data_IF_970181636009
#
_entry.id   IF_970181636009
#
_cell.length_a   1.000
_cell.length_b   1.000
_cell.length_c   1.000
_cell.angle_alpha   90.00
_cell.angle_beta   90.00
_cell.angle_gamma   90.00
#
_symmetry.space_group_name_H-M   'P 1'
#
loop_
_entity.id
_entity.type
_entity.pdbx_description
1 polymer ?
#
# COMPACT_ATOMS: atom_id res chain seq x y z
N UNK A 1 44.37 -56.93 20.48
CA UNK A 1 43.77 -58.02 21.39
C UNK A 1 42.40 -57.63 21.05
N UNK A 2 41.44 -58.49 20.29
CA UNK A 2 40.12 -58.92 20.37
C UNK A 2 39.19 -58.09 20.65
N UNK A 3 37.72 -57.41 19.91
CA UNK A 3 37.07 -58.25 19.10
C UNK A 3 35.74 -58.00 20.13
N UNK A 4 34.73 -57.48 19.45
CA UNK A 4 33.08 -58.08 19.16
C UNK A 4 32.64 -57.49 18.61
N UNK A 5 31.82 -57.88 17.11
CA UNK A 5 31.16 -57.16 16.72
C UNK A 5 29.59 -57.42 17.13
N UNK A 6 28.65 -56.50 17.08
CA UNK A 6 26.90 -56.90 17.29
C UNK A 6 26.58 -55.89 16.10
N UNK A 7 25.86 -56.61 15.10
CA UNK A 7 24.90 -56.44 14.49
C UNK A 7 24.02 -56.09 15.53
N UNK A 8 23.09 -55.32 14.66
CA UNK A 8 21.73 -54.21 14.78
C UNK A 8 20.95 -54.10 13.64
N UNK A 9 20.02 -54.88 13.53
CA UNK A 9 19.69 -54.27 11.89
C UNK A 9 18.07 -53.34 12.93
N UNK A 10 18.46 -52.48 12.05
CA UNK A 10 17.65 -51.36 11.88
C UNK A 10 16.52 -51.82 10.82
N UNK A 11 15.30 -52.15 10.96
CA UNK A 11 14.04 -51.78 10.11
C UNK A 11 13.77 -50.78 10.00
N UNK A 12 14.13 -50.15 8.55
CA UNK A 12 13.74 -48.94 7.94
C UNK A 12 11.96 -49.26 8.16
N UNK A 13 11.29 -48.34 8.48
CA UNK A 13 9.76 -48.05 8.07
C UNK A 13 9.74 -47.23 6.86
N UNK A 14 9.67 -47.51 5.73
CA UNK A 14 9.46 -46.80 4.84
C UNK A 14 7.79 -45.92 5.19
N UNK A 15 8.21 -44.86 5.71
CA UNK A 15 7.14 -43.52 5.88
C UNK A 15 6.14 -43.16 4.33
N UNK A 16 5.08 -43.58 4.01
CA UNK A 16 4.81 -43.13 2.98
C UNK A 16 4.21 -41.71 3.32
N UNK A 17 4.96 -40.56 3.24
CA UNK A 17 4.52 -39.21 2.72
C UNK A 17 3.65 -39.16 1.93
N UNK A 18 2.45 -39.45 2.43
CA UNK A 18 1.05 -39.13 1.59
C UNK A 18 1.37 -37.33 1.34
N UNK A 19 2.15 -36.83 0.17
CA UNK A 19 2.21 -35.21 0.12
C UNK A 19 0.72 -34.88 -0.14
N UNK A 20 -0.46 -34.58 0.77
CA UNK A 20 -1.21 -34.18 0.24
C UNK A 20 -1.19 -32.90 -0.22
N UNK A 21 -1.05 -33.00 -2.58
CA UNK A 21 -1.60 -31.70 -3.00
C UNK A 21 -2.97 -31.43 -2.61
N UNK A 22 -2.68 -30.57 -2.20
CA UNK A 22 -4.47 -29.56 -1.95
C UNK A 22 -4.38 -28.93 -3.28
N UNK A 23 -4.95 -29.55 -4.43
CA UNK A 23 -5.82 -28.42 -5.51
C UNK A 23 -5.88 -27.57 -4.96
N UNK A 24 -5.01 -26.47 -4.79
CA UNK A 24 -6.03 -25.04 -4.75
C UNK A 24 -6.75 -25.09 -5.97
N UNK A 25 -8.05 -24.31 -5.27
CA UNK A 25 -9.16 -24.58 -6.68
C UNK A 25 -9.19 -23.38 -7.29
N UNK A 26 -9.28 -23.11 -8.11
CA UNK A 26 -8.91 -21.46 -9.02
C UNK A 26 -10.16 -20.82 -8.79
N UNK A 27 -9.46 -19.21 -8.47
CA UNK A 27 -10.27 -18.30 -7.64
C UNK A 27 -10.44 -17.08 -8.63
N UNK A 28 -11.37 -16.48 -8.69
CA UNK A 28 -11.85 -15.44 -9.57
C UNK A 28 -12.21 -14.05 -8.13
N UNK A 29 -11.65 -12.93 -8.99
CA UNK A 29 -11.91 -11.57 -8.02
C UNK A 29 -12.68 -11.08 -8.82
N UNK A 30 -13.47 -10.15 -8.97
CA UNK A 30 -14.41 -9.13 -9.37
C UNK A 30 -14.74 -7.88 -9.00
N UNK A 31 -14.39 -6.83 -9.69
CA UNK A 31 -14.57 -5.40 -9.18
C UNK A 31 -16.31 -5.35 -9.46
N UNK A 32 -16.59 -5.11 -9.15
CA UNK A 32 -18.13 -5.07 -9.03
C UNK A 32 -18.84 -3.07 -9.05
N UNK A 33 -19.01 -2.22 -9.83
CA UNK A 33 -19.86 -1.33 -9.77
C UNK A 33 -20.59 -0.66 -9.52
N UNK A 34 -20.76 -0.04 -8.39
CA UNK A 34 -22.10 -0.31 -8.10
C UNK A 34 -23.11 1.60 -8.62
N UNK A 35 -24.37 1.42 -8.99
CA UNK A 35 -24.92 3.03 -9.13
C UNK A 35 -24.64 3.37 -8.59
N UNK A 36 -25.25 3.45 -7.05
CA UNK A 36 -25.20 4.20 -5.55
C UNK A 36 -24.51 3.12 -4.58
N UNK A 37 -24.36 3.67 -3.43
CA UNK A 37 -24.31 3.20 -2.47
C UNK A 37 -25.45 2.45 -1.44
N UNK A 38 -26.59 2.94 -1.84
CA UNK A 38 -27.52 2.62 -1.01
C UNK A 38 -27.87 3.53 0.10
N UNK A 39 -28.70 2.70 0.93
CA UNK A 39 -28.95 3.56 2.48
C UNK A 39 -28.13 3.00 3.25
N UNK A 40 -27.18 3.45 3.99
CA UNK A 40 -26.47 3.03 5.24
C UNK A 40 -27.33 3.74 6.02
N UNK A 41 -27.72 4.12 6.50
CA UNK A 41 -28.26 5.25 7.79
C UNK A 41 -27.25 6.48 7.87
N UNK A 42 -26.54 6.19 7.13
CA UNK A 42 -25.75 7.61 7.35
C UNK A 42 -26.13 8.69 7.80
N UNK A 43 -26.00 9.78 8.15
CA UNK A 43 -26.30 11.06 8.53
C UNK A 43 -24.96 12.21 8.06
N UNK A 44 -24.51 13.31 7.35
CA UNK A 44 -23.64 14.20 7.52
C UNK A 44 -23.55 15.14 8.84
N UNK A 45 -25.19 15.18 9.19
CA UNK A 45 -24.87 15.81 10.67
C UNK A 45 -24.45 14.99 11.51
N UNK A 46 -24.27 13.35 11.44
CA UNK A 46 -23.51 12.51 12.53
C UNK A 46 -21.99 12.04 11.78
N UNK A 47 -21.13 11.99 11.40
CA UNK A 47 -20.11 11.78 10.79
C UNK A 47 -19.44 11.15 11.73
N UNK A 48 -19.22 11.32 12.55
CA UNK A 48 -18.22 10.28 13.46
C UNK A 48 -18.91 9.33 13.84
N UNK A 49 -19.91 8.49 13.21
CA UNK A 49 -20.47 7.25 12.92
C UNK A 49 -19.22 6.81 11.78
N UNK A 50 -18.87 7.43 10.88
CA UNK A 50 -18.40 6.30 9.86
C UNK A 50 -16.87 7.22 9.72
N UNK A 51 -16.27 8.45 10.52
CA UNK A 51 -14.92 9.13 10.33
C UNK A 51 -14.33 9.21 11.86
N UNK A 52 -13.17 9.17 12.54
CA UNK A 52 -12.67 9.24 13.37
C UNK A 52 -12.65 10.68 13.76
N UNK A 53 -12.07 11.00 14.90
CA UNK A 53 -12.41 12.91 15.26
C UNK A 53 -11.36 13.68 14.84
N UNK A 54 -10.37 12.61 14.63
CA UNK A 54 -8.94 13.33 13.84
C UNK A 54 -9.05 13.43 12.73
N UNK A 55 -10.37 12.87 11.91
CA UNK A 55 -10.32 12.80 10.29
C UNK A 55 -11.60 13.90 10.86
N UNK A 56 -12.13 13.88 11.31
CA UNK A 56 -13.56 15.31 11.33
C UNK A 56 -12.31 16.73 11.64
N UNK A 57 -11.50 16.56 12.67
CA UNK A 57 -10.29 18.06 13.15
C UNK A 57 -9.57 18.13 11.63
N UNK A 58 -9.04 17.31 11.28
CA UNK A 58 -8.21 17.38 9.75
C UNK A 58 -9.27 18.66 8.85
N UNK A 59 -10.45 17.83 8.70
CA UNK A 59 -11.72 18.16 7.76
C UNK A 59 -11.48 19.87 7.93
N UNK A 60 -11.91 20.20 9.49
CA UNK A 60 -12.06 21.64 9.53
C UNK A 60 -11.10 22.93 9.46
N UNK A 61 -10.22 22.20 10.48
CA UNK A 61 -8.27 22.94 10.65
C UNK A 61 -8.57 23.29 8.60
N UNK A 62 -8.78 22.44 7.10
CA UNK A 62 -8.87 22.75 6.27
C UNK A 62 -9.79 22.87 5.17
N UNK A 63 -11.26 23.13 5.76
CA UNK A 63 -12.34 23.78 5.63
C UNK A 63 -12.78 22.73 4.56
N UNK A 64 -12.41 21.77 4.40
CA UNK A 64 -12.77 20.39 3.34
C UNK A 64 -14.30 20.25 4.15
N UNK A 65 -15.42 19.61 3.98
CA UNK A 65 -17.21 19.64 4.12
C UNK A 65 -16.87 17.49 4.12
N UNK A 66 -17.81 17.06 5.12
CA UNK A 66 -18.26 16.00 5.12
C UNK A 66 -19.20 16.28 3.72
N UNK A 67 -19.47 14.93 2.82
CA UNK A 67 -20.27 14.56 2.04
C UNK A 67 -20.47 13.25 1.87
N UNK A 68 -21.96 12.83 1.11
CA UNK A 68 -22.44 12.05 0.62
C UNK A 68 -21.04 10.89 0.08
N UNK A 69 -20.23 11.35 -0.18
CA UNK A 69 -19.04 10.51 -1.10
C UNK A 69 -18.42 9.89 0.18
N UNK A 70 -18.81 10.41 1.68
CA UNK A 70 -17.77 10.03 2.60
C UNK A 70 -17.97 8.66 3.05
N UNK A 71 -20.14 8.53 3.10
CA UNK A 71 -20.88 7.55 3.27
C UNK A 71 -19.96 6.20 2.72
N UNK A 72 -20.68 5.00 3.74
CA UNK A 72 -20.25 3.79 3.81
C UNK A 72 -21.20 2.81 2.47
N UNK A 73 -20.93 2.01 1.84
CA UNK A 73 -21.31 1.26 1.21
C UNK A 73 -22.79 0.46 2.02
N UNK A 74 -23.97 0.30 1.42
CA UNK A 74 -25.34 0.33 2.59
C UNK A 74 -24.85 -1.57 2.61
N UNK A 75 -25.15 -2.16 4.17
CA UNK A 75 -24.69 -3.41 4.32
C UNK A 75 -25.38 -4.62 3.55
N UNK A 76 -26.82 -4.03 2.86
CA UNK A 76 -28.12 -4.48 2.23
C UNK A 76 -27.46 -4.61 1.10
N UNK A 77 -26.65 -4.02 0.82
CA UNK A 77 -26.06 -4.59 -1.10
C UNK A 77 -25.17 -5.10 -0.59
N UNK A 78 -24.07 -4.98 0.18
CA UNK A 78 -23.42 -6.24 0.45
C UNK A 78 -23.83 -7.71 0.57
N UNK A 79 -25.20 -7.49 1.35
CA UNK A 79 -25.51 -8.38 1.63
C UNK A 79 -26.20 -9.44 0.33
N UNK A 80 -26.77 -8.66 -0.25
CA UNK A 80 -27.41 -8.76 -1.48
C UNK A 80 -26.09 -9.40 -2.55
N UNK A 81 -24.74 -8.95 -2.71
CA UNK A 81 -23.58 -9.23 -3.56
C UNK A 81 -23.12 -10.65 -2.83
N UNK A 82 -23.17 -10.63 -1.45
CA UNK A 82 -22.80 -11.90 -0.93
C UNK A 82 -23.76 -13.56 -1.00
N UNK A 83 -25.62 -12.67 -1.46
CA UNK A 83 -26.34 -14.07 -1.48
C UNK A 83 -25.90 -14.82 -3.13
N UNK A 84 -25.13 -13.99 -3.78
CA UNK A 84 -24.82 -14.71 -5.18
C UNK A 84 -24.37 -16.05 -4.90
N UNK A 85 -23.63 -15.61 -3.83
CA UNK A 85 -22.76 -17.09 -3.57
C UNK A 85 -20.87 -16.99 -3.65
N UNK A 86 -20.67 -15.12 -3.84
CA UNK A 86 -19.29 -14.87 -3.93
C UNK A 86 -18.81 -14.18 -2.42
N UNK A 87 -17.83 -13.70 -1.91
CA UNK A 87 -17.37 -13.58 -1.13
C UNK A 87 -16.90 -11.72 -1.38
N UNK A 88 -17.42 -10.89 -0.38
CA UNK A 88 -16.15 -9.67 -0.32
C UNK A 88 -15.14 -9.57 0.46
N UNK A 89 -14.48 -9.30 -0.69
CA UNK A 89 -12.60 -8.80 0.21
C UNK A 89 -12.19 -7.84 -0.12
N UNK A 90 -12.36 -6.50 -0.63
CA UNK A 90 -12.57 -5.19 -0.40
C UNK A 90 -13.52 -4.44 -1.07
N UNK A 91 -14.04 -2.72 -0.74
CA UNK A 91 -14.79 -2.02 -0.88
C UNK A 91 -14.11 -0.80 -0.92
N UNK A 92 -14.45 0.19 -2.00
CA UNK A 92 -14.55 1.36 -1.84
C UNK A 92 -15.50 2.27 -1.77
N UNK A 93 -16.08 3.24 -0.87
CA UNK A 93 -17.28 3.87 -0.28
C UNK A 93 -16.91 5.42 -1.73
N UNK A 94 -15.40 5.47 -1.81
CA UNK A 94 -15.43 6.65 -2.66
C UNK A 94 -15.85 6.42 -4.19
N UNK A 95 -15.61 4.67 -5.31
CA UNK A 95 -15.52 5.16 -5.92
C UNK A 95 -16.95 3.76 -6.25
N UNK A 96 -17.60 3.84 -5.49
CA UNK A 96 -19.02 2.64 -5.47
C UNK A 96 -18.25 1.43 -5.85
N UNK A 97 -17.54 0.37 -4.97
CA UNK A 97 -17.12 -0.27 -5.94
C UNK A 97 -17.03 -1.49 -4.35
N UNK A 98 -17.23 -3.06 -4.48
CA UNK A 98 -17.12 -4.02 -4.20
C UNK A 98 -16.58 -4.68 -4.59
N UNK A 99 -15.30 -5.45 -4.07
CA UNK A 99 -14.25 -6.71 -5.07
C UNK A 99 -15.28 -8.07 -4.00
N UNK A 100 -15.46 -8.79 -4.99
CA UNK A 100 -16.61 -10.39 -4.74
C UNK A 100 -15.69 -10.92 -5.23
N UNK A 101 -15.06 -12.02 -4.37
CA UNK A 101 -13.95 -13.60 -4.37
C UNK A 101 -15.11 -14.74 -4.93
N UNK A 102 -14.59 -15.40 -5.88
CA UNK A 102 -16.09 -16.80 -5.93
C UNK A 102 -14.69 -17.58 -6.61
N UNK A 103 -14.67 -19.02 -6.22
CA UNK A 103 -13.96 -19.92 -7.33
C UNK A 103 -15.20 -20.04 -8.70
N UNK A 104 -16.20 -19.80 -8.59
CA UNK A 104 -17.20 -20.04 -10.02
C UNK A 104 -17.09 -18.61 -10.81
N UNK A 105 -16.47 -18.82 -11.82
CA UNK A 105 -16.62 -17.70 -12.53
C UNK A 105 -17.89 -16.80 -12.92
N UNK A 106 -19.01 -18.14 -13.40
CA UNK A 106 -20.42 -17.95 -13.89
C UNK A 106 -21.19 -17.09 -12.51
N UNK A 107 -20.28 -16.61 -11.42
CA UNK A 107 -21.36 -15.78 -10.36
C UNK A 107 -21.55 -14.33 -11.07
N UNK A 108 -20.22 -13.80 -12.05
CA UNK A 108 -20.41 -13.06 -13.03
C UNK A 108 -21.67 -12.32 -12.93
N UNK A 109 -22.81 -13.32 -13.83
CA UNK A 109 -23.92 -12.89 -13.91
C UNK A 109 -24.83 -12.51 -13.39
N UNK A 110 -24.67 -13.60 -11.90
CA UNK A 110 -25.87 -13.17 -10.90
C UNK A 110 -25.23 -12.01 -10.42
N UNK A 111 -24.28 -11.45 -10.59
CA UNK A 111 -23.66 -10.32 -10.43
C UNK A 111 -23.80 -9.31 -11.10
N UNK A 112 -24.67 -9.42 -12.15
CA UNK A 112 -24.82 -8.30 -12.95
C UNK A 112 -26.24 -7.96 -13.28
N UNK A 113 -26.97 -9.39 -12.38
CA UNK A 113 -28.69 -9.35 -12.71
C UNK A 113 -29.05 -8.43 -11.51
N UNK A 114 -28.17 -7.91 -10.70
CA UNK A 114 -28.42 -7.48 -9.50
C UNK A 114 -28.85 -5.66 -10.09
N UNK A 115 -30.03 -5.41 -9.58
CA UNK A 115 -30.55 -3.82 -10.13
C UNK A 115 -29.41 -2.87 -9.78
N UNK A 116 -28.92 -3.01 -8.40
CA UNK A 116 -28.09 -1.93 -8.04
C UNK A 116 -26.47 -1.66 -8.65
N UNK A 117 -26.57 -2.87 -9.56
CA UNK A 117 -25.24 -2.98 -10.11
C UNK A 117 -24.93 -2.55 -11.40
N UNK A 118 -24.03 -1.48 -11.59
CA UNK A 118 -24.15 -0.91 -13.16
C UNK A 118 -22.90 -1.62 -13.77
N UNK A 119 -21.77 -2.66 -13.65
CA UNK A 119 -20.96 -2.91 -14.12
C UNK A 119 -20.13 -4.05 -12.70
N UNK A 120 -19.47 -5.28 -13.72
CA UNK A 120 -18.60 -6.20 -12.97
C UNK A 120 -17.39 -6.48 -13.79
N UNK A 121 -15.92 -5.90 -13.29
CA UNK A 121 -15.00 -6.27 -14.24
C UNK A 121 -14.03 -7.33 -13.47
N UNK A 122 -13.50 -8.47 -14.28
CA UNK A 122 -12.67 -9.25 -13.63
C UNK A 122 -11.17 -8.23 -13.46
N UNK A 123 -10.88 -9.06 -11.92
CA UNK A 123 -9.48 -7.90 -11.61
C UNK A 123 -8.35 -9.27 -10.92
N UNK A 124 -8.43 -9.82 -10.77
CA UNK A 124 -7.28 -11.39 -10.62
C UNK A 124 -8.04 -12.49 -10.85
N UNK A 125 -7.45 -13.59 -11.31
CA UNK A 125 -7.10 -15.20 -11.26
C UNK A 125 -6.15 -15.42 -10.83
N UNK A 126 -6.44 -17.08 -9.74
CA UNK A 126 -5.43 -17.70 -9.09
C UNK A 126 -5.88 -18.68 -8.14
N UNK A 127 -4.53 -19.23 -7.87
CA UNK A 127 -5.43 -19.89 -6.52
C UNK A 127 -5.01 -19.32 -5.33
N UNK A 128 -6.36 -19.63 -4.46
CA UNK A 128 -6.42 -19.00 -2.67
C UNK A 128 -5.26 -20.22 -2.51
N UNK A 129 -4.02 -19.71 -2.48
CA UNK A 129 -3.05 -20.63 -1.65
C UNK A 129 -2.93 -19.79 -0.51
N UNK A 130 -3.10 -20.62 1.03
CA UNK A 130 -3.33 -20.08 2.48
C UNK A 130 -1.81 -19.73 1.99
N UNK A 131 -1.75 -18.80 2.87
CA UNK A 131 0.25 -18.33 2.53
C UNK A 131 0.94 -19.43 3.62
N UNK A 132 1.73 -19.87 3.04
CA UNK A 132 2.99 -20.60 3.82
C UNK A 132 3.36 -19.33 5.08
N UNK A 133 3.48 -19.54 6.12
CA UNK A 133 4.40 -18.93 6.96
C UNK A 133 5.93 -18.66 6.73
N UNK A 134 6.04 -17.93 5.82
CA UNK A 134 7.82 -17.16 5.51
C UNK A 134 8.89 -18.17 6.86
N UNK A 135 9.85 -19.20 6.74
CA UNK A 135 10.29 -18.99 7.94
C UNK A 135 10.92 -17.77 8.18
N UNK A 136 10.70 -17.23 9.51
CA UNK A 136 11.40 -15.61 9.55
C UNK A 136 13.16 -16.07 9.83
N UNK A 137 13.56 -15.32 8.83
CA UNK A 137 14.88 -15.19 8.34
C UNK A 137 15.42 -14.32 9.97
N UNK A 138 15.86 -14.87 10.53
CA UNK A 138 16.23 -14.77 12.52
C UNK A 138 18.05 -14.06 11.75
N UNK A 139 17.85 -13.46 10.55
CA UNK A 139 19.36 -13.16 10.53
C UNK A 139 19.26 -11.27 11.80
N UNK A 140 20.38 -11.82 12.55
CA UNK A 140 20.60 -10.45 13.24
C UNK A 140 21.45 -9.90 12.75
N UNK A 141 20.80 -8.45 12.32
CA UNK A 141 21.47 -7.36 12.23
C UNK A 141 22.72 -7.07 13.00
N UNK A 142 23.71 -7.74 13.21
CA UNK A 142 24.65 -6.80 13.41
C UNK A 142 25.40 -5.01 13.21
N UNK A 143 24.99 -3.96 13.48
CA UNK A 143 25.56 -2.75 13.03
C UNK A 143 26.89 -3.09 13.18
N UNK A 144 27.69 -2.28 11.83
CA UNK A 144 29.04 -2.75 11.87
C UNK A 144 29.40 -1.17 12.28
N UNK A 145 31.05 -1.31 13.10
CA UNK A 145 30.94 -0.57 13.83
C UNK A 145 31.15 1.33 12.54
N UNK A 146 30.54 1.95 12.74
CA UNK A 146 30.05 3.12 12.40
C UNK A 146 30.68 4.50 12.51
N UNK A 147 31.21 4.58 11.96
CA UNK A 147 32.15 6.20 12.28
C UNK A 147 31.18 7.02 12.66
N UNK A 148 31.21 7.11 14.10
CA UNK A 148 30.63 8.27 15.01
C UNK A 148 30.85 9.76 14.71
N UNK A 149 30.63 10.14 13.62
CA UNK A 149 31.18 11.97 13.43
C UNK A 149 29.96 12.28 13.32
N UNK A 150 28.82 11.91 12.82
CA UNK A 150 27.84 13.12 12.01
C UNK A 150 26.46 12.01 12.89
N UNK A 151 25.64 13.08 13.22
CA UNK A 151 24.09 12.65 13.61
C UNK A 151 23.35 11.82 13.26
N UNK A 152 23.45 11.99 11.28
CA UNK A 152 22.16 11.47 10.79
C UNK A 152 22.81 10.15 10.23
N UNK A 153 24.22 9.56 10.69
CA UNK A 153 24.40 8.07 10.08
C UNK A 153 24.46 8.52 8.38
N UNK A 154 23.63 7.23 8.37
CA UNK A 154 23.34 6.85 7.34
C UNK A 154 22.32 8.01 6.04
N UNK A 155 21.66 8.29 6.96
CA UNK A 155 20.76 9.38 6.05
C UNK A 155 20.97 10.80 6.13
N UNK A 156 23.06 10.96 6.30
CA UNK A 156 22.90 12.30 6.21
C UNK A 156 23.09 13.10 4.43
N UNK A 157 23.66 12.29 3.95
CA UNK A 157 23.81 13.05 2.26
C UNK A 157 21.92 13.21 2.00
N UNK A 158 20.78 12.83 2.27
CA UNK A 158 19.75 12.67 1.92
C UNK A 158 18.67 13.78 2.87
N UNK A 159 19.46 14.04 4.02
CA UNK A 159 18.50 14.92 4.75
C UNK A 159 19.66 16.34 4.88
N UNK A 160 20.95 16.43 4.07
CA UNK A 160 21.47 17.64 3.49
C UNK A 160 20.86 18.14 2.61
N UNK A 161 21.14 17.26 1.25
CA UNK A 161 20.09 17.24 0.05
C UNK A 161 18.71 18.12 0.45
N UNK A 162 17.91 17.89 1.08
CA UNK A 162 16.86 18.66 1.20
C UNK A 162 17.02 20.13 2.21
N UNK A 163 18.04 19.97 2.59
CA UNK A 163 18.39 21.22 3.93
C UNK A 163 17.35 20.85 5.27
N UNK A 164 16.99 19.26 5.39
CA UNK A 164 16.59 18.90 6.33
C UNK A 164 16.96 19.21 8.23
N UNK A 165 18.38 19.14 8.07
CA UNK A 165 19.38 19.50 9.27
C UNK A 165 18.63 20.70 9.67
N UNK A 166 18.43 21.95 9.13
CA UNK A 166 18.01 23.24 9.68
C UNK A 166 16.49 23.28 10.16
N UNK A 167 16.17 22.64 9.38
CA UNK A 167 14.10 22.06 9.69
C UNK A 167 14.67 21.61 11.44
N UNK A 168 15.00 20.52 11.34
CA UNK A 168 15.61 19.69 12.88
C UNK A 168 16.24 20.67 13.45
N UNK A 169 17.05 21.23 13.17
CA UNK A 169 17.78 22.23 14.14
C UNK A 169 16.83 23.49 14.69
N UNK A 170 15.71 23.88 13.95
CA UNK A 170 14.40 24.82 14.63
C UNK A 170 13.41 24.14 14.94
N UNK A 171 13.50 22.72 15.18
CA UNK A 171 12.87 21.75 16.17
C UNK A 171 11.53 21.35 15.04
N UNK A 172 11.56 21.32 14.19
CA UNK A 172 10.31 20.75 13.03
C UNK A 172 10.85 19.23 12.66
N UNK A 173 10.77 18.20 13.18
CA UNK A 173 10.77 17.00 13.65
C UNK A 173 9.50 15.88 13.08
N UNK A 174 8.79 16.31 12.39
CA UNK A 174 7.06 16.00 12.07
C UNK A 174 5.97 15.44 13.27
N UNK A 175 6.77 16.18 14.47
CA UNK A 175 5.66 16.09 16.26
C UNK A 175 4.68 17.05 15.47
N UNK A 176 3.45 15.88 15.91
CA UNK A 176 1.89 16.47 15.73
C UNK A 176 1.37 16.09 14.20
N UNK A 177 2.12 15.38 13.34
CA UNK A 177 1.91 15.04 12.45
C UNK A 177 1.64 13.54 12.39
N UNK A 178 0.67 13.03 11.69
CA UNK A 178 -0.03 11.38 10.77
C UNK A 178 0.43 11.23 9.97
N UNK A 179 1.16 10.58 9.69
CA UNK A 179 1.53 10.59 8.49
C UNK A 179 0.98 8.66 8.62
N UNK A 180 0.84 8.03 7.09
CA UNK A 180 0.22 6.92 6.92
C UNK A 180 1.54 6.49 5.51
N UNK A 181 2.03 5.43 5.71
CA UNK A 181 3.28 5.00 4.65
C UNK A 181 2.33 3.62 4.09
N UNK A 182 2.11 3.64 2.91
CA UNK A 182 1.37 2.97 1.73
C UNK A 182 2.39 1.59 1.17
N UNK A 183 2.09 0.56 1.65
CA UNK A 183 3.36 -0.52 0.95
C UNK A 183 3.28 -1.82 1.08
N UNK A 184 4.41 -2.49 0.33
CA UNK A 184 4.29 -3.72 0.31
C UNK A 184 4.62 -4.74 1.30
N UNK A 185 4.90 -3.99 2.64
CA UNK A 185 5.06 -4.73 4.05
C UNK A 185 6.31 -3.93 4.49
N UNK A 186 6.13 -4.27 6.05
CA UNK A 186 7.10 -3.81 7.19
C UNK A 186 7.86 -4.72 7.78
N UNK A 187 8.52 -5.55 7.08
CA UNK A 187 9.12 -6.87 7.47
C UNK A 187 10.33 -5.96 8.49
N UNK A 188 10.03 -7.00 9.47
CA UNK A 188 10.87 -6.54 10.88
C UNK A 188 11.56 -4.98 11.51
N UNK A 189 9.77 -4.48 11.57
CA UNK A 189 10.01 -3.06 11.95
C UNK A 189 9.97 -3.18 13.68
N UNK A 190 9.03 -3.58 13.73
CA UNK A 190 8.86 -4.74 15.48
C UNK A 190 10.39 -4.85 15.76
N UNK A 191 11.00 -4.91 15.51
CA UNK A 191 11.98 -5.47 15.86
C UNK A 191 14.06 -4.88 15.73
N UNK A 192 13.68 -3.84 14.72
CA UNK A 192 14.95 -3.28 14.21
C UNK A 192 15.22 -1.85 14.94
N UNK A 193 16.34 -1.82 16.01
CA UNK A 193 16.23 -0.69 16.79
C UNK A 193 16.33 0.53 16.52
N UNK A 194 16.17 0.83 15.30
CA UNK A 194 16.39 2.54 14.37
C UNK A 194 14.81 3.00 14.74
N UNK A 195 13.89 2.51 15.03
CA UNK A 195 12.45 1.90 15.69
C UNK A 195 12.51 1.93 16.50
N UNK A 196 12.81 1.98 17.66
CA UNK A 196 12.82 1.89 18.86
C UNK A 196 11.67 2.87 19.58
N UNK A 197 12.28 4.46 18.97
CA UNK A 197 11.19 5.56 19.36
C UNK A 197 10.19 5.42 18.37
N UNK A 198 9.85 4.96 17.25
CA UNK A 198 8.45 5.13 16.70
C UNK A 198 7.29 5.11 17.27
N UNK A 199 6.64 5.96 16.68
CA UNK A 199 5.42 6.85 17.44
C UNK A 199 4.46 6.04 16.55
N UNK A 200 4.16 4.49 16.75
CA UNK A 200 3.42 4.07 15.87
C UNK A 200 1.67 4.00 16.44
N UNK A 201 0.92 4.32 15.42
CA UNK A 201 -0.35 5.04 15.98
C UNK A 201 -1.30 3.35 15.60
N UNK A 202 -0.57 2.40 14.76
CA UNK A 202 -0.84 1.09 14.39
C UNK A 202 -0.85 0.80 12.87
N UNK A 203 -1.06 -0.76 12.65
CA UNK A 203 -1.10 -1.57 11.21
C UNK A 203 -2.10 -1.54 10.69
N UNK A 204 -2.20 -2.01 9.07
CA UNK A 204 -3.37 -2.49 8.53
C UNK A 204 -2.96 -3.35 7.29
N UNK A 205 -3.09 -4.54 7.40
CA UNK A 205 -3.07 -5.40 6.53
C UNK A 205 -4.43 -4.93 5.38
N UNK A 206 -4.72 -4.61 4.40
CA UNK A 206 -5.64 -4.64 3.14
C UNK A 206 -5.82 -6.13 2.46
N UNK A 207 -4.59 -6.55 2.37
CA UNK A 207 -4.85 -7.42 1.51
C UNK A 207 -4.99 -8.86 2.03
N UNK A 208 -3.94 -8.76 3.02
CA UNK A 208 -4.85 -10.21 4.19
C UNK A 208 -4.75 -9.63 5.48
N UNK A 209 -6.14 -9.40 5.79
CA UNK A 209 -6.81 -8.64 7.12
C UNK A 209 -6.26 -9.44 8.35
N UNK A 210 -6.02 -10.85 8.62
CA UNK A 210 -5.59 -11.87 9.61
C UNK A 210 -3.70 -11.98 9.78
N UNK A 211 -3.33 -11.36 8.43
CA UNK A 211 -1.82 -11.26 8.72
C UNK A 211 -0.92 -10.37 9.21
N UNK A 212 0.27 -10.08 9.98
CA UNK A 212 1.08 -9.34 10.27
C UNK A 212 1.65 -8.38 9.14
N UNK A 213 1.52 -7.17 9.18
CA UNK A 213 2.45 -6.45 8.13
C UNK A 213 3.93 -6.65 8.24
N UNK A 214 4.12 -7.07 9.42
CA UNK A 214 5.80 -7.41 9.90
C UNK A 214 6.27 -8.49 9.25
N UNK A 215 5.38 -9.35 8.53
CA UNK A 215 6.17 -10.60 8.00
C UNK A 215 6.19 -11.02 6.63
N UNK A 216 5.80 -9.85 6.25
CA UNK A 216 6.08 -9.55 4.20
C UNK A 216 7.00 -8.83 4.10
N UNK A 217 7.57 -8.74 2.86
CA UNK A 217 8.18 -7.64 2.35
C UNK A 217 9.11 -6.46 3.39
N UNK A 218 10.28 -6.28 2.85
CA UNK A 218 10.69 -4.74 3.59
C UNK A 218 10.83 -3.47 2.55
N UNK A 219 10.18 -3.82 1.58
CA UNK A 219 10.26 -2.11 0.98
C UNK A 219 9.67 -1.40 2.09
N UNK A 220 8.43 -1.51 2.37
CA UNK A 220 8.03 -0.29 2.92
C UNK A 220 8.68 -0.38 4.56
N UNK A 221 10.13 -1.24 5.07
CA UNK A 221 10.66 -0.81 6.12
C UNK A 221 11.91 0.04 5.45
N UNK A 222 12.13 0.08 4.51
CA UNK A 222 13.05 0.90 3.80
C UNK A 222 13.12 2.12 3.31
N UNK A 223 11.56 2.48 3.24
CA UNK A 223 10.85 3.67 2.81
C UNK A 223 10.60 4.53 4.22
N UNK A 224 9.53 3.39 5.53
CA UNK A 224 9.80 4.75 6.53
C UNK A 224 10.73 4.87 7.44
N UNK A 225 12.19 4.18 7.11
CA UNK A 225 13.57 4.28 7.35
C UNK A 225 14.24 5.73 7.26
N UNK A 226 13.76 6.03 5.83
CA UNK A 226 13.91 7.46 5.54
C UNK A 226 12.96 8.51 6.03
N UNK A 227 12.17 8.26 6.35
CA UNK A 227 11.45 9.55 7.59
C UNK A 227 11.30 9.05 9.19
N UNK A 228 11.45 7.90 9.68
CA UNK A 228 11.26 7.46 11.08
C UNK A 228 12.06 6.81 11.66
N UNK A 229 13.43 6.24 10.79
CA UNK A 229 14.36 5.80 11.78
C UNK A 229 15.17 7.35 12.75
N UNK A 230 15.44 7.16 14.29
CA UNK A 230 15.61 7.67 15.10
C UNK A 230 16.87 7.10 16.26
N UNK A 231 17.82 6.91 15.37
CA UNK A 231 19.14 6.15 16.08
C UNK A 231 20.47 7.31 15.64
N UNK A 232 20.52 8.01 16.83
CA UNK A 232 22.08 9.49 15.92
C UNK A 232 23.02 8.65 16.14
N UNK A 233 23.87 8.90 15.24
CA UNK A 233 24.98 8.24 14.76
C UNK A 233 24.65 7.01 13.87
N UNK A 234 23.22 6.35 13.38
CA UNK A 234 23.40 5.37 12.74
C UNK A 234 22.33 5.65 11.46
N UNK A 235 21.20 6.25 12.02
CA UNK A 235 20.38 6.70 10.75
C UNK A 235 19.32 7.72 11.40
N UNK A 236 18.97 8.71 11.35
CA UNK A 236 17.52 9.44 11.94
C UNK A 236 16.68 9.86 10.31
N UNK A 237 15.49 9.81 10.40
CA UNK A 237 15.37 9.95 9.35
C UNK A 237 14.65 11.40 9.37
N UNK A 238 14.15 11.66 8.44
CA UNK A 238 13.48 13.31 8.30
C UNK A 238 12.36 13.93 8.98
N UNK A 239 11.26 13.01 9.19
CA UNK A 239 10.13 13.05 10.53
C UNK A 239 10.02 12.10 11.60
N UNK A 240 11.67 11.60 12.26
CA UNK A 240 11.59 10.83 13.19
C UNK A 240 10.26 11.43 14.44
N UNK A 241 9.66 12.30 15.02
CA UNK A 241 8.61 12.73 15.94
C UNK A 241 7.82 13.20 15.25
N UNK A 242 7.42 12.12 13.99
CA UNK A 242 5.97 11.92 13.49
C UNK A 242 5.14 10.55 14.22
N UNK A 243 3.94 10.28 14.02
CA UNK A 243 3.14 9.72 14.29
C UNK A 243 2.49 9.12 12.89
N UNK A 244 2.88 7.23 13.04
CA UNK A 244 3.01 6.56 11.88
C UNK A 244 1.52 5.57 11.72
N UNK A 245 1.24 5.48 10.67
CA UNK A 245 0.04 4.17 10.42
C UNK A 245 1.26 3.80 9.14
N UNK A 246 1.20 1.72 9.50
CA UNK A 246 1.87 1.24 8.18
C UNK A 246 1.02 0.07 7.67
N UNK A 247 0.49 0.70 6.51
CA UNK A 247 -0.56 0.09 5.35
C UNK A 247 0.26 -0.61 4.35
N UNK A 248 -0.34 -2.07 4.75
CA UNK A 248 0.23 -2.91 3.70
C UNK A 248 -1.22 -3.06 2.62
N UNK A 249 -0.79 -2.72 1.40
CA UNK A 249 -1.56 -3.08 0.06
C UNK A 249 -1.17 -3.47 -1.14
N UNK A 250 -0.36 -4.48 -1.09
CA UNK A 250 0.39 -5.03 -2.08
C UNK A 250 0.26 -6.49 -1.71
N UNK A 251 0.35 -7.34 -3.14
CA UNK A 251 0.43 -8.66 -2.88
C UNK A 251 1.83 -9.10 -4.03
N UNK A 252 2.60 -8.75 -3.19
CA UNK A 252 3.50 -9.38 -4.08
C UNK A 252 4.04 -10.79 -4.71
N UNK A 253 2.72 -11.54 -5.00
CA UNK A 253 2.99 -12.73 -5.54
C UNK A 253 2.46 -12.80 -7.27
N UNK A 254 1.87 -11.60 -7.47
CA UNK A 254 1.66 -11.05 -8.80
C UNK A 254 0.91 -9.79 -8.99
N UNK A 255 0.77 -9.27 -10.21
CA UNK A 255 0.29 -7.74 -10.62
C UNK A 255 -0.95 -7.47 -11.75
N UNK A 256 -1.87 -7.81 -11.05
CA UNK A 256 -3.46 -7.73 -11.30
C UNK A 256 -3.98 -6.36 -11.14
N UNK A 257 -5.15 -6.14 -11.59
CA UNK A 257 -5.65 -4.93 -11.21
C UNK A 257 -6.42 -4.83 -10.09
N UNK A 258 -6.49 -5.74 -9.15
CA UNK A 258 -7.03 -5.92 -7.70
C UNK A 258 -6.41 -4.75 -6.85
N UNK A 259 -4.64 -4.85 -6.81
CA UNK A 259 -3.60 -3.27 -6.69
C UNK A 259 -4.39 -2.67 -6.27
N UNK A 260 -5.20 -2.48 -7.07
CA UNK A 260 -5.66 -0.73 -7.27
C UNK A 260 -6.72 -0.28 -6.14
N UNK A 261 -7.21 -1.67 -6.20
CA UNK A 261 -8.82 -1.65 -5.01
C UNK A 261 -7.89 -1.90 -3.54
N UNK A 262 -7.05 -2.32 -3.51
CA UNK A 262 -6.21 -2.36 -1.95
C UNK A 262 -5.34 -1.26 -2.21
N UNK A 263 -4.89 -0.47 -3.08
CA UNK A 263 -4.64 0.46 -2.59
C UNK A 263 -5.49 1.88 -2.03
N UNK A 264 -6.73 2.11 -2.97
CA UNK A 264 -7.74 2.93 -2.67
C UNK A 264 -8.22 2.77 -1.42
N UNK A 265 -8.71 1.14 -1.27
CA UNK A 265 -9.23 1.03 0.72
C UNK A 265 -8.15 1.61 1.21
N UNK A 266 -6.91 1.08 1.00
CA UNK A 266 -5.83 1.79 2.45
C UNK A 266 -5.83 3.36 2.28
N UNK A 267 -5.84 4.12 1.14
CA UNK A 267 -5.97 5.44 1.16
C UNK A 267 -6.77 5.71 1.96
N UNK A 268 -8.45 5.29 1.47
CA UNK A 268 -9.50 5.31 2.30
C UNK A 268 -9.24 5.05 3.76
N UNK A 269 -8.84 3.99 4.24
CA UNK A 269 -8.44 4.02 5.51
C UNK A 269 -7.60 4.84 6.20
N UNK A 270 -6.85 5.13 5.22
CA UNK A 270 -5.95 6.38 5.89
C UNK A 270 -6.51 7.60 6.32
N UNK A 271 -7.55 8.10 5.44
CA UNK A 271 -8.47 8.82 5.74
C UNK A 271 -9.38 9.28 6.87
N UNK A 272 -10.03 7.60 7.14
CA UNK A 272 -10.85 7.26 7.97
C UNK A 272 -10.13 7.87 9.52
N UNK A 273 -9.24 7.73 9.69
CA UNK A 273 -8.04 6.91 10.85
C UNK A 273 -7.27 8.60 10.94
N UNK A 274 -7.45 9.54 10.29
CA UNK A 274 -7.53 10.80 10.26
C UNK A 274 -5.74 11.36 9.75
N UNK A 275 -5.11 10.76 8.78
CA UNK A 275 -3.80 11.02 8.91
C UNK A 275 -3.60 12.22 7.76
N UNK A 276 -3.21 13.07 8.54
CA UNK A 276 -2.65 14.40 7.55
C UNK A 276 -1.80 14.25 6.26
N UNK A 277 -0.55 13.23 6.18
CA UNK A 277 0.14 13.08 4.97
C UNK A 277 -0.06 11.63 4.58
N UNK A 278 -0.27 11.33 3.22
CA UNK A 278 0.03 9.63 2.72
C UNK A 278 1.53 9.85 2.03
N UNK A 279 2.55 8.67 1.94
CA UNK A 279 3.97 8.19 1.29
C UNK A 279 2.94 6.89 0.92
N UNK A 280 3.48 6.99 -0.94
CA UNK A 280 3.24 5.81 -1.60
C UNK A 280 4.41 5.62 -2.31
N UNK A 281 5.01 4.52 -2.34
CA UNK A 281 6.51 4.47 -2.82
C UNK A 281 5.41 3.15 -3.56
N UNK A 282 4.22 3.15 -4.45
CA UNK A 282 3.97 1.62 -5.14
C UNK A 282 3.55 2.71 -6.55
N UNK A 283 3.73 2.22 -7.51
CA UNK A 283 2.86 2.54 -8.80
C UNK A 283 2.58 1.52 -9.66
N UNK A 284 1.33 1.92 -10.65
CA UNK A 284 1.31 0.64 -12.07
C UNK A 284 0.94 1.00 -12.79
N UNK A 285 1.47 0.00 -13.87
CA UNK A 285 1.27 0.69 -15.05
C UNK A 285 0.51 -0.69 -16.39
N UNK A 286 1.53 -1.92 -15.68
CA UNK A 286 0.86 -2.84 -16.28
C UNK A 286 0.73 -3.84 -15.20
N UNK A 287 0.01 -5.25 -16.01
CA UNK A 287 -0.53 -6.14 -15.25
C UNK A 287 -0.52 -7.29 -15.72
N UNK A 288 -0.52 -8.62 -14.72
CA UNK A 288 -0.88 -9.68 -15.61
C UNK A 288 -1.63 -10.08 -16.37
N UNK A 289 -1.67 -9.45 -17.21
CA UNK A 289 -2.96 -10.07 -18.35
C UNK A 289 -2.92 -9.98 -19.68
N UNK A 290 -3.66 -10.35 -20.45
CA UNK A 290 -3.48 -10.49 -21.92
C UNK A 290 -3.89 -9.51 -22.34
N UNK A 291 -4.80 -9.06 -21.68
CA UNK A 291 -4.79 -6.97 -22.88
C UNK A 291 -4.53 -6.00 -21.75
N UNK A 292 -3.32 -4.70 -22.30
CA UNK A 292 -2.94 -3.63 -21.36
C UNK A 292 -3.88 -3.03 -21.18
N UNK A 293 -4.17 -3.36 -19.69
CA UNK A 293 -5.34 -2.05 -19.03
C UNK A 293 -4.82 -0.81 -18.87
N UNK A 294 -3.73 -0.46 -18.86
CA UNK A 294 -3.35 1.09 -19.77
C UNK A 294 -2.82 1.36 -20.41
N UNK A 295 -2.63 2.38 -21.39
CA UNK A 295 -1.34 3.17 -22.02
C UNK A 295 -0.84 4.47 -21.25
N UNK A 296 0.62 4.66 -22.08
CA UNK A 296 0.38 6.30 -21.83
C UNK A 296 -0.65 7.36 -22.10
N UNK A 297 -1.13 6.55 -22.86
CA UNK A 297 -2.78 7.53 -22.92
C UNK A 297 -3.59 8.02 -22.04
N UNK A 298 -3.49 6.83 -21.06
CA UNK A 298 -4.23 7.07 -19.88
C UNK A 298 -3.82 7.49 -18.40
N UNK A 299 -2.39 8.60 -19.10
CA UNK A 299 -1.69 9.68 -17.92
C UNK A 299 -2.28 10.81 -17.93
N UNK A 300 -3.52 10.96 -17.72
CA UNK A 300 -4.67 12.17 -17.61
C UNK A 300 -4.89 12.51 -15.97
N UNK A 301 -4.52 11.73 -15.01
CA UNK A 301 -4.97 11.69 -13.90
C UNK A 301 -6.06 11.92 -13.53
N UNK A 302 -6.79 10.62 -14.60
CA UNK A 302 -8.93 10.75 -14.12
C UNK A 302 -8.83 9.25 -14.90
N UNK A 303 -8.35 8.49 -16.04
CA UNK A 303 -8.55 7.41 -16.27
C UNK A 303 -8.28 6.33 -14.77
N UNK A 304 -7.03 6.23 -14.62
CA UNK A 304 -6.64 5.18 -13.34
C UNK A 304 -7.35 5.50 -12.21
N UNK A 305 -7.81 4.05 -11.74
CA UNK A 305 -8.79 4.20 -10.48
C UNK A 305 -8.34 4.74 -9.20
N UNK A 306 -6.70 4.52 -9.33
CA UNK A 306 -6.12 5.14 -8.10
C UNK A 306 -5.70 6.59 -8.42
N UNK A 307 -5.43 7.00 -9.77
CA UNK A 307 -5.42 8.57 -9.78
C UNK A 307 -6.42 9.35 -9.78
N UNK A 308 -8.07 8.81 -9.62
CA UNK A 308 -9.38 9.22 -9.03
C UNK A 308 -9.25 9.01 -7.48
N UNK A 309 -8.70 8.20 -7.11
CA UNK A 309 -8.84 8.11 -5.37
C UNK A 309 -7.52 8.94 -5.10
N UNK A 310 -6.25 9.17 -5.60
CA UNK A 310 -5.28 10.27 -5.41
C UNK A 310 -5.71 11.78 -5.32
N UNK A 311 -7.02 12.23 -6.16
CA UNK A 311 -7.12 13.07 -6.46
C UNK A 311 -8.13 13.35 -4.99
N UNK A 312 -9.37 12.35 -5.20
CA UNK A 312 -10.06 12.39 -3.50
C UNK A 312 -9.36 12.14 -2.30
N UNK A 313 -8.03 11.87 -1.91
CA UNK A 313 -7.56 12.54 -0.98
C UNK A 313 -6.75 13.69 -0.33
N UNK A 314 -6.32 14.13 -2.12
CA UNK A 314 -6.18 15.62 -1.94
C UNK A 314 -7.40 16.14 -1.23
N UNK A 315 -8.22 16.47 -2.09
CA UNK A 315 -9.96 16.96 -1.74
C UNK A 315 -10.52 16.66 -0.91
N UNK A 316 -9.78 15.41 0.25
CA UNK A 316 -9.96 15.47 1.35
C UNK A 316 -9.12 16.30 2.73
N UNK A 317 -8.11 16.65 1.84
CA UNK A 317 -7.35 17.91 2.55
C UNK A 317 -5.76 16.78 3.41
N UNK A 318 -5.43 15.69 2.83
CA UNK A 318 -4.59 15.39 2.81
C UNK A 318 -3.45 15.08 1.73
N UNK A 319 -2.05 15.64 2.32
CA UNK A 319 -1.35 15.60 1.72
C UNK A 319 -0.70 14.21 0.85
N UNK A 320 -0.43 13.74 -0.42
CA UNK A 320 -0.22 12.59 -0.75
C UNK A 320 0.86 12.55 -1.22
N UNK A 321 2.05 11.70 -1.21
CA UNK A 321 3.75 11.26 -2.27
C UNK A 321 3.39 10.57 -2.47
N UNK A 322 3.31 10.50 -4.12
CA UNK A 322 3.77 9.25 -4.75
C UNK A 322 4.78 9.09 -5.34
N UNK A 323 5.32 8.15 -5.67
CA UNK A 323 7.00 7.94 -6.16
C UNK A 323 6.50 8.27 -7.93
N UNK A 324 7.37 8.46 -8.66
CA UNK A 324 7.13 8.55 -9.93
C UNK A 324 7.33 7.52 -10.62
N UNK A 325 7.67 6.51 -9.88
CA UNK A 325 7.79 5.07 -10.89
C UNK A 325 9.56 4.93 -11.28
N UNK A 326 10.10 3.24 -11.29
CA UNK A 326 11.61 3.44 -11.92
C UNK A 326 11.70 2.80 -13.24
N UNK A 327 10.51 3.44 -14.25
CA UNK A 327 10.08 2.98 -15.39
C UNK A 327 11.32 3.73 -16.82
N UNK A 328 11.95 4.82 -15.77
CA UNK A 328 13.49 5.67 -16.88
C UNK A 328 13.88 4.95 -17.88
N UNK A 329 14.36 3.83 -17.86
CA UNK A 329 14.95 2.72 -18.99
C UNK A 329 14.35 2.09 -19.20
N UNK A 330 12.93 1.54 -19.13
CA UNK A 330 12.10 0.30 -19.47
C UNK A 330 11.31 0.92 -20.89
N UNK A 331 10.47 0.00 -21.45
CA UNK A 331 10.24 0.80 -22.42
C UNK A 331 8.92 1.47 -22.25
N UNK A 332 8.41 1.24 -20.81
CA UNK A 332 7.17 2.57 -20.24
C UNK A 332 7.61 4.01 -20.26
N UNK A 333 8.86 4.17 -19.80
CA UNK A 333 9.37 5.07 -19.96
C UNK A 333 9.07 6.83 -19.31
N UNK A 334 7.70 6.52 -18.94
CA UNK A 334 6.97 7.11 -18.23
C UNK A 334 7.14 7.12 -16.76
N UNK A 335 6.38 8.46 -15.76
CA UNK A 335 5.59 8.25 -14.39
C UNK A 335 4.46 6.81 -14.65
N UNK A 336 4.35 6.53 -13.24
CA UNK A 336 3.52 5.46 -12.82
C UNK A 336 2.27 6.08 -12.86
N UNK A 337 1.41 5.01 -12.62
CA UNK A 337 -0.27 6.04 -11.19
C UNK A 337 0.19 5.54 -10.25
N UNK A 338 -0.23 6.11 -9.55
CA UNK A 338 -0.82 7.41 -9.20
C UNK A 338 -0.53 8.57 -9.80
N UNK A 339 0.45 8.63 -9.96
CA UNK A 339 1.73 9.99 -10.04
C UNK A 339 1.23 10.74 -11.30
N UNK A 340 0.68 10.46 -12.29
CA UNK A 340 -0.20 11.52 -13.16
C UNK A 340 -1.38 11.89 -12.66
N UNK A 341 -1.78 11.83 -11.21
CA UNK A 341 -2.79 12.99 -10.92
C UNK A 341 -2.11 14.49 -10.27
N UNK A 342 -3.37 15.35 -10.77
CA UNK A 342 -2.68 16.58 -10.17
C UNK A 342 -2.44 17.23 -9.34
N UNK A 343 -3.57 16.91 -8.11
CA UNK A 343 -3.76 16.89 -6.87
C UNK A 343 -2.72 16.54 -5.75
N UNK A 344 -1.52 15.74 -6.34
CA UNK A 344 -0.28 15.20 -5.62
C UNK A 344 0.84 15.30 -5.65
N UNK A 345 1.94 15.45 -5.16
CA UNK A 345 3.47 15.53 -5.31
C UNK A 345 3.74 13.99 -5.32
N UNK A 346 4.20 14.13 -6.90
CA UNK A 346 4.85 12.96 -7.55
C UNK A 346 5.96 13.39 -7.28
N UNK A 347 7.29 12.32 -6.43
CA UNK A 347 8.78 12.35 -6.31
C UNK A 347 9.44 11.77 -7.21
N UNK A 348 10.45 12.29 -8.13
CA UNK A 348 11.55 11.67 -8.72
C UNK A 348 12.51 11.28 -7.65
N UNK A 349 13.80 10.51 -8.31
CA UNK A 349 14.65 9.98 -7.85
C UNK A 349 16.13 10.78 -8.73
N UNK A 350 16.60 11.53 -7.76
CA UNK A 350 17.94 12.20 -8.12
C UNK A 350 19.23 11.16 -8.09
N UNK A 351 20.71 11.62 -8.08
CA UNK A 351 21.99 11.03 -7.73
C UNK A 351 22.52 12.18 -6.63
N UNK A 352 23.42 11.81 -5.95
CA UNK A 352 24.06 13.09 -5.31
C UNK A 352 24.09 14.24 -5.87
N UNK A 353 24.87 14.20 -7.03
CA UNK A 353 25.26 15.24 -7.64
C UNK A 353 24.61 15.60 -8.12
N UNK A 354 22.92 15.44 -8.21
CA UNK A 354 21.63 16.13 -8.41
C UNK A 354 20.84 15.91 -9.83
N UNK A 355 21.69 14.64 -10.57
CA UNK A 355 21.35 14.67 -11.52
C UNK A 355 20.17 13.54 -11.60
N UNK A 356 19.33 13.61 -12.83
CA UNK A 356 18.27 12.36 -12.70
C UNK A 356 19.05 11.40 -12.93
N UNK A 357 18.31 10.39 -11.93
CA UNK A 357 18.73 9.07 -11.95
C UNK A 357 17.99 8.15 -13.02
N UNK A 358 18.75 7.07 -13.38
CA UNK A 358 18.39 6.47 -14.67
C UNK A 358 17.21 5.93 -14.77
N UNK A 359 17.06 5.33 -13.77
CA UNK A 359 15.52 4.19 -12.99
C UNK A 359 14.67 5.29 -13.03
N UNK A 360 14.70 6.33 -12.98
CA UNK A 360 13.60 7.46 -12.26
C UNK A 360 12.69 7.51 -13.64
N UNK A 361 11.45 7.67 -13.54
CA UNK A 361 10.67 7.83 -14.28
C UNK A 361 10.50 9.10 -14.59
N UNK A 362 9.87 9.75 -15.78
CA UNK A 362 9.79 10.93 -16.30
C UNK A 362 8.52 11.26 -16.94
N UNK A 363 7.76 12.27 -16.39
CA UNK A 363 6.58 13.02 -17.09
C UNK A 363 6.58 13.52 -18.97
N UNK A 364 6.18 13.69 -19.28
CA UNK A 364 4.58 14.78 -19.21
C UNK A 364 3.51 13.66 -19.22
N UNK A 365 2.55 14.10 -18.19
CA UNK A 365 0.96 13.58 -18.30
C UNK A 365 0.85 14.09 -20.13
N UNK A 366 -0.64 13.26 -20.49
CA UNK A 366 -1.29 13.45 -21.54
C UNK A 366 -1.44 14.86 -22.48
N UNK A 367 -2.36 15.83 -21.05
CA UNK A 367 -2.61 17.01 -20.73
C UNK A 367 -1.53 17.85 -20.49
N UNK A 368 -0.15 17.64 -20.46
CA UNK A 368 0.81 18.26 -20.49
C UNK A 368 1.30 19.02 -19.42
N UNK A 369 0.66 18.22 -18.14
CA UNK A 369 1.65 18.66 -17.25
C UNK A 369 3.01 18.23 -16.66
N UNK A 370 3.45 19.15 -16.18
CA UNK A 370 5.21 18.59 -15.92
C UNK A 370 4.99 17.51 -14.50
N UNK A 371 5.71 16.33 -14.60
CA UNK A 371 5.63 15.30 -13.30
C UNK A 371 7.22 14.70 -13.99
N UNK A 372 7.66 14.66 -12.96
CA UNK A 372 7.39 14.70 -11.22
C UNK A 372 7.30 16.24 -10.91
N UNK A 373 6.89 16.30 -9.41
CA UNK A 373 6.87 17.53 -9.19
C UNK A 373 7.73 17.95 -8.48
N UNK A 374 8.85 17.64 -7.74
CA UNK A 374 9.69 17.61 -6.70
C UNK A 374 10.52 15.95 -6.80
N UNK A 375 12.15 16.14 -6.91
CA UNK A 375 13.10 15.26 -6.34
C UNK A 375 13.42 14.56 -5.24
N UNK A 376 14.31 13.69 -4.89
CA UNK A 376 14.80 13.41 -3.89
C UNK A 376 16.12 12.58 -4.67
N UNK A 377 16.78 12.02 -3.13
CA UNK A 377 18.17 11.30 -3.39
C UNK A 377 17.67 9.72 -3.23
#
# INVERSE_FOLDING_TARGET
MFNSLRNICVLGTFGLLLSFFSNGSESYKFRVYLKDKGDAGCSIERPEEFLSREALDRRIQRRVPVTAADFPISNAYIDSLTSTGAEAVTQSRWMSTVVMNSSDSSVVDKLKALSMVDSVKWVWKGENLYLQSFEQDTATFYPSEFPLGNLYGHADDQIRMLNGIKLHEAGFRGKGMRVAVIDAGFQNVNRISVFDSLNLLGTKNIVSPEQSVYESDDHGTKVLSCMAANSPGLMVGTAPDASYWLIKSEDNRSEFPIEEDYWVAAVEFADSVGVDVITSSLGYFTFDTEEAVYTQGSLDGKTALISKAAAMAADKGILLFSSAGNEGTSSWGKITFPGDADEIVTVGAVTDDKKKSTFSSVGFTTDYRVKPDVVAL
#
